data_IF_162704254724
#
_entry.id   IF_162704254724
#
_cell.length_a   1.000
_cell.length_b   1.000
_cell.length_c   1.000
_cell.angle_alpha   90.00
_cell.angle_beta   90.00
_cell.angle_gamma   90.00
#
_symmetry.space_group_name_H-M   'P 1'
#
loop_
_entity.id
_entity.type
_entity.pdbx_description
1 polymer ?
#
# COMPACT_ATOMS: atom_id res chain seq x y z
N UNK A 1 32.24 -19.34 5.23
CA UNK A 1 30.72 -19.53 5.22
C UNK A 1 30.31 -18.59 3.93
N UNK A 2 29.80 -19.30 3.02
CA UNK A 2 29.67 -18.41 1.45
C UNK A 2 28.21 -17.59 1.40
N UNK A 3 28.96 -16.23 0.91
CA UNK A 3 27.47 -15.69 0.38
C UNK A 3 27.33 -15.92 -1.32
N UNK A 4 26.81 -16.88 -1.40
CA UNK A 4 25.82 -17.47 -2.75
C UNK A 4 24.55 -17.10 -2.66
N UNK A 5 24.30 -16.75 -3.49
CA UNK A 5 23.02 -16.48 -3.68
C UNK A 5 22.01 -14.95 -3.03
N UNK A 6 22.55 -13.98 -3.43
CA UNK A 6 21.91 -12.88 -4.08
C UNK A 6 22.33 -12.39 -5.27
N UNK A 7 21.24 -13.59 -6.15
CA UNK A 7 21.04 -12.98 -7.37
C UNK A 7 19.97 -12.08 -7.64
N UNK A 8 20.75 -10.45 -7.62
CA UNK A 8 20.17 -9.62 -7.50
C UNK A 8 18.79 -9.20 -8.46
N UNK A 9 17.61 -8.88 -7.84
CA UNK A 9 16.78 -8.77 -9.13
C UNK A 9 16.70 -7.16 -9.45
N UNK A 10 16.26 -7.13 -11.20
CA UNK A 10 17.14 -5.90 -11.32
C UNK A 10 15.65 -4.83 -11.47
N UNK A 11 14.70 -5.28 -11.11
CA UNK A 11 13.35 -4.69 -11.25
C UNK A 11 11.83 -5.29 -10.77
N UNK A 12 10.78 -4.57 -10.34
CA UNK A 12 9.75 -4.78 -9.70
C UNK A 12 8.99 -3.88 -10.25
N UNK A 13 7.66 -4.74 -10.97
CA UNK A 13 6.80 -4.04 -12.05
C UNK A 13 5.72 -3.96 -11.20
N UNK A 14 4.79 -3.27 -10.69
CA UNK A 14 3.57 -3.27 -10.67
C UNK A 14 2.80 -3.12 -11.57
N UNK A 15 1.87 -4.11 -12.33
CA UNK A 15 0.83 -3.74 -13.43
C UNK A 15 -0.86 -4.11 -12.80
N UNK A 16 -1.16 -2.75 -13.20
CA UNK A 16 -2.57 -2.56 -12.97
C UNK A 16 -3.32 -2.40 -14.07
N UNK A 17 -4.31 -3.33 -14.13
CA UNK A 17 -5.39 -3.22 -15.59
C UNK A 17 -6.13 -3.05 -14.42
N UNK A 18 -7.67 -2.62 -15.20
CA UNK A 18 -8.92 -2.38 -14.54
C UNK A 18 -9.41 -3.51 -14.02
N UNK A 19 -9.30 -4.87 -14.44
CA UNK A 19 -9.58 -6.40 -14.22
C UNK A 19 -8.86 -7.04 -13.75
N UNK A 20 -7.19 -6.95 -13.98
CA UNK A 20 -6.45 -7.87 -13.53
C UNK A 20 -5.11 -6.86 -12.81
N UNK A 21 -4.70 -7.33 -12.04
CA UNK A 21 -3.75 -6.96 -11.15
C UNK A 21 -2.53 -8.15 -11.14
N UNK A 22 -1.13 -7.81 -11.21
CA UNK A 22 0.02 -8.66 -11.70
C UNK A 22 1.51 -8.10 -11.29
N UNK A 23 1.79 -8.70 -9.81
CA UNK A 23 2.96 -8.31 -9.67
C UNK A 23 4.19 -9.34 -10.57
N UNK A 24 4.89 -8.44 -10.68
CA UNK A 24 6.14 -9.39 -11.82
C UNK A 24 7.34 -8.43 -11.52
N UNK A 25 8.04 -9.83 -11.34
CA UNK A 25 9.73 -9.80 -11.13
C UNK A 25 10.56 -10.18 -12.33
N UNK A 26 11.89 -9.25 -12.42
CA UNK A 26 12.68 -9.64 -13.43
C UNK A 26 13.82 -9.92 -12.85
N UNK A 27 14.45 -10.81 -13.13
CA UNK A 27 15.96 -11.62 -12.55
C UNK A 27 17.12 -11.51 -13.69
N UNK A 28 18.11 -11.50 -13.40
CA UNK A 28 19.20 -11.48 -14.69
C UNK A 28 19.33 -12.16 -15.26
N UNK A 29 19.59 -13.48 -14.52
CA UNK A 29 19.72 -15.04 -15.42
C UNK A 29 18.36 -15.54 -16.11
N UNK A 30 17.11 -15.04 -15.32
CA UNK A 30 16.22 -15.66 -15.91
C UNK A 30 15.59 -15.34 -17.54
N UNK A 31 16.00 -14.48 -17.93
CA UNK A 31 15.38 -14.03 -19.28
C UNK A 31 13.36 -13.02 -18.79
N UNK A 32 12.69 -13.16 -19.38
CA UNK A 32 11.47 -12.22 -19.32
C UNK A 32 11.04 -12.52 -17.77
N UNK A 33 10.42 -11.17 -17.83
CA UNK A 33 9.15 -10.98 -16.66
C UNK A 33 8.51 -12.29 -16.31
N UNK A 34 9.01 -12.42 -14.55
CA UNK A 34 7.87 -13.70 -14.12
C UNK A 34 7.05 -12.71 -12.91
N UNK A 35 5.92 -13.57 -13.47
CA UNK A 35 4.67 -13.33 -12.47
C UNK A 35 4.69 -13.73 -11.25
N UNK A 36 4.65 -13.19 -10.25
CA UNK A 36 4.54 -13.30 -9.04
C UNK A 36 2.86 -13.93 -8.73
N UNK A 37 2.82 -15.14 -7.71
CA UNK A 37 1.47 -15.84 -7.88
C UNK A 37 1.31 -15.86 -6.08
N UNK A 38 0.26 -16.43 -5.77
CA UNK A 38 -0.27 -16.42 -4.24
C UNK A 38 -0.30 -15.45 -3.46
N UNK A 39 -0.86 -14.63 -3.70
CA UNK A 39 -1.85 -13.73 -3.34
C UNK A 39 -1.76 -13.99 -2.09
N UNK A 40 -1.74 -12.65 -0.96
CA UNK A 40 -2.43 -12.61 0.98
C UNK A 40 -3.52 -12.81 0.50
N UNK A 41 -4.17 -13.64 1.21
CA UNK A 41 -5.96 -13.40 1.25
C UNK A 41 -6.44 -13.03 2.24
N UNK A 42 -7.25 -13.00 3.10
CA UNK A 42 -8.06 -12.68 4.00
C UNK A 42 -9.87 -12.78 3.98
N UNK A 43 -10.60 -13.54 5.05
CA UNK A 43 -11.80 -13.47 4.92
C UNK A 43 -12.62 -11.98 4.83
N UNK A 44 -13.55 -12.31 3.92
CA UNK A 44 -14.25 -11.24 3.37
C UNK A 44 -15.32 -10.74 4.59
N UNK A 45 -15.14 -9.60 5.43
CA UNK A 45 -16.36 -9.58 6.22
C UNK A 45 -17.57 -9.59 5.79
N UNK A 46 -17.85 -9.52 4.55
CA UNK A 46 -19.46 -9.06 4.08
C UNK A 46 -19.87 -10.54 3.56
N UNK A 47 -18.85 -11.00 2.80
CA UNK A 47 -19.31 -12.40 2.22
C UNK A 47 -18.77 -13.58 3.36
N UNK A 48 -18.22 -13.37 3.81
CA UNK A 48 -17.57 -14.84 4.91
C UNK A 48 -16.63 -15.68 3.73
N UNK A 49 -16.81 -15.27 2.45
CA UNK A 49 -15.32 -15.81 1.83
C UNK A 49 -14.51 -15.14 1.81
N UNK A 50 -13.04 -16.42 1.66
CA UNK A 50 -11.44 -15.98 1.57
C UNK A 50 -11.67 -15.86 0.03
N UNK A 51 -10.69 -13.83 -0.10
CA UNK A 51 -10.77 -13.43 -1.06
C UNK A 51 -8.90 -12.85 -0.91
N UNK A 52 -8.87 -12.85 -2.43
CA UNK A 52 -7.54 -12.15 -2.98
C UNK A 52 -7.16 -11.01 -2.03
N UNK A 53 -6.10 -10.44 -1.35
CA UNK A 53 -5.96 -9.01 -0.89
C UNK A 53 -4.77 -8.66 -2.37
N UNK A 54 -5.91 -7.31 -3.14
CA UNK A 54 -5.31 -6.85 -4.11
C UNK A 54 -4.31 -5.55 -3.97
N UNK A 55 -3.81 -4.81 -4.58
CA UNK A 55 -2.86 -3.59 -4.68
C UNK A 55 -4.14 -2.62 -5.22
N UNK A 56 -4.20 -1.57 -3.99
CA UNK A 56 -5.58 -0.23 -4.51
C UNK A 56 -5.01 0.91 -4.52
N UNK A 57 -4.43 1.51 -5.98
CA UNK A 57 -3.98 2.72 -5.64
C UNK A 57 -4.99 3.79 -5.62
N UNK A 58 -4.62 4.65 -4.92
CA UNK A 58 -5.38 6.04 -4.86
C UNK A 58 -6.20 6.57 -5.45
N UNK A 59 -6.93 7.11 -5.79
CA UNK A 59 -7.83 6.97 -7.07
C UNK A 59 -7.99 8.83 -7.12
N UNK A 60 -7.47 9.66 -5.85
CA UNK A 60 -7.39 10.87 -6.06
C UNK A 60 -6.30 11.66 -5.75
N UNK A 61 -5.30 10.84 -5.36
CA UNK A 61 -4.19 11.24 -5.44
C UNK A 61 -2.67 10.41 -6.29
N UNK A 62 -2.32 10.82 -6.98
CA UNK A 62 -1.39 9.93 -7.94
C UNK A 62 0.16 9.63 -7.12
N UNK A 63 -0.35 8.90 -6.18
CA UNK A 63 0.74 8.30 -5.69
C UNK A 63 1.48 7.19 -5.97
N UNK A 64 2.92 6.94 -5.26
CA UNK A 64 3.56 6.02 -5.91
C UNK A 64 2.96 4.67 -5.42
N UNK A 65 2.55 3.69 -6.13
CA UNK A 65 1.77 2.28 -5.57
C UNK A 65 2.58 1.51 -5.30
N UNK A 66 3.52 1.41 -5.08
CA UNK A 66 5.45 0.81 -4.28
C UNK A 66 5.94 1.67 -3.41
N UNK A 67 6.29 1.20 -2.31
CA UNK A 67 7.63 1.78 -1.62
C UNK A 67 8.32 0.86 -1.29
N UNK A 68 9.98 1.13 -1.50
CA UNK A 68 11.01 -0.25 -0.58
C UNK A 68 11.58 0.36 0.34
N UNK A 69 11.46 -0.59 1.21
CA UNK A 69 12.30 -0.32 2.28
C UNK A 69 12.67 -1.05 3.11
N UNK A 70 13.65 -2.03 4.24
CA UNK A 70 13.51 -2.76 5.08
C UNK A 70 13.75 -4.16 4.29
N UNK A 71 14.20 -3.94 2.83
CA UNK A 71 14.45 -5.24 2.10
C UNK A 71 13.13 -5.52 1.57
N UNK A 72 12.16 -5.05 1.00
CA UNK A 72 10.55 -5.26 0.91
C UNK A 72 10.06 -4.22 0.19
N UNK A 73 9.19 -4.66 -0.59
CA UNK A 73 8.40 -3.91 -1.47
C UNK A 73 7.12 -3.42 -0.66
N UNK A 74 6.77 -2.68 -0.39
CA UNK A 74 5.34 -2.24 0.32
C UNK A 74 4.05 -1.67 -0.68
N UNK A 75 2.91 -2.05 -0.19
CA UNK A 75 1.70 -1.49 -1.39
C UNK A 75 0.97 -1.50 -0.37
N UNK A 76 -0.11 -0.62 -0.68
CA UNK A 76 -1.76 -0.61 0.02
C UNK A 76 -2.30 -1.45 -0.84
N UNK A 77 -2.87 -1.55 0.09
CA UNK A 77 -4.22 -3.17 -0.27
C UNK A 77 -5.44 -3.34 0.18
N UNK A 78 -6.42 -3.80 -0.43
CA UNK A 78 -7.40 -4.34 0.01
C UNK A 78 -8.19 -5.37 -0.52
N UNK A 79 -9.26 -5.66 -0.27
CA UNK A 79 -10.07 -7.27 -0.48
C UNK A 79 -11.07 -7.00 -1.54
N UNK A 80 -10.82 -5.43 -2.97
CA UNK A 80 -11.68 -4.87 -3.60
C UNK A 80 -13.00 -4.59 -2.84
N UNK A 81 -13.42 -4.73 -1.51
CA UNK A 81 -14.46 -4.30 -0.79
C UNK A 81 -14.06 -3.06 -0.08
N UNK A 82 -15.20 -2.18 0.37
CA UNK A 82 -15.16 -1.17 0.93
C UNK A 82 -15.15 -1.65 2.66
N UNK A 83 -13.58 -0.39 2.96
CA UNK A 83 -13.38 -0.55 4.30
C UNK A 83 -12.37 -1.41 5.15
N UNK A 84 -11.75 -2.03 4.74
CA UNK A 84 -10.33 -2.31 5.61
C UNK A 84 -9.18 -2.73 4.46
N UNK A 85 -8.09 -1.84 4.80
CA UNK A 85 -6.72 -1.84 3.89
C UNK A 85 -6.11 -2.49 4.76
N UNK A 86 -4.91 -3.13 3.65
CA UNK A 86 -3.44 -3.75 4.20
C UNK A 86 -2.27 -3.00 3.77
N UNK A 87 -1.42 -2.93 4.48
CA UNK A 87 -0.19 -2.70 3.77
C UNK A 87 0.28 -4.50 3.74
N UNK A 88 0.62 -4.43 2.51
CA UNK A 88 1.41 -6.02 2.28
C UNK A 88 2.83 -5.63 1.71
N UNK A 89 3.65 -5.99 2.57
CA UNK A 89 5.29 -6.26 1.82
C UNK A 89 5.12 -7.72 1.70
N UNK A 90 6.73 -7.34 0.32
CA UNK A 90 6.90 -8.49 -0.14
C UNK A 90 8.46 -8.24 0.11
N UNK A 91 8.76 -9.41 0.77
CA UNK A 91 10.08 -9.36 1.05
C UNK A 91 10.96 -10.43 -0.42
N UNK A 92 11.54 -10.00 -0.97
CA UNK A 92 12.03 -9.72 -2.47
C UNK A 92 13.27 -11.19 -2.43
N UNK A 93 14.28 -11.29 -1.09
CA UNK A 93 15.14 -12.02 -1.09
C UNK A 93 14.91 -13.65 -1.11
N UNK A 94 13.32 -13.53 -0.38
CA UNK A 94 12.86 -14.80 -0.14
C UNK A 94 11.28 -14.77 -1.03
N UNK A 95 11.03 -13.71 -1.62
CA UNK A 95 9.45 -13.86 -2.13
C UNK A 95 8.46 -14.22 -1.55
N UNK A 96 8.48 -13.93 0.16
CA UNK A 96 7.36 -14.17 1.01
C UNK A 96 6.80 -12.49 1.22
N UNK A 97 5.26 -12.68 1.22
CA UNK A 97 4.49 -11.66 1.22
C UNK A 97 4.49 -11.66 2.94
N UNK A 98 4.28 -10.45 3.31
CA UNK A 98 3.86 -10.33 5.02
C UNK A 98 2.91 -9.01 4.87
N UNK A 99 2.62 -8.53 6.61
CA UNK A 99 1.97 -7.88 6.76
C UNK A 99 2.81 -6.20 7.17
N UNK A 100 2.71 -5.26 7.23
CA UNK A 100 2.74 -4.47 8.03
C UNK A 100 1.71 -3.77 8.93
N UNK A 101 1.58 -3.72 10.35
CA UNK A 101 0.11 -3.73 11.45
C UNK A 101 -0.11 -2.33 10.76
N UNK A 102 -1.41 -1.68 10.79
CA UNK A 102 -1.90 -0.18 11.23
C UNK A 102 -2.57 0.26 12.40
N UNK A 103 -2.22 0.73 12.48
CA UNK A 103 -3.63 1.53 13.69
C UNK A 103 -4.74 1.58 13.58
N UNK A 104 -5.56 1.58 14.43
CA UNK A 104 -7.08 1.10 13.47
C UNK A 104 -7.66 2.81 13.18
N UNK A 105 -6.74 4.30 13.66
CA UNK A 105 -7.18 5.29 13.58
C UNK A 105 -6.76 5.85 12.23
N UNK A 106 -6.30 4.57 11.16
CA UNK A 106 -5.87 4.53 9.93
C UNK A 106 -6.63 4.10 9.29
N UNK A 107 -7.60 3.52 10.02
CA UNK A 107 -8.17 2.27 8.85
C UNK A 107 -9.45 3.30 8.59
N UNK A 108 -9.74 3.49 7.05
CA UNK A 108 -10.72 4.13 6.82
C UNK A 108 -12.05 3.69 6.83
N UNK A 109 -12.95 4.38 7.78
CA UNK A 109 -14.24 3.93 7.93
C UNK A 109 -14.91 4.11 6.98
N UNK A 110 -16.13 2.86 6.87
CA UNK A 110 -16.72 2.40 6.18
C UNK A 110 -17.89 3.59 5.45
N UNK A 111 -18.39 4.79 5.87
CA UNK A 111 -19.13 5.88 5.52
C UNK A 111 -18.55 7.18 5.15
N UNK A 112 -17.58 7.17 5.04
CA UNK A 112 -16.71 8.34 4.26
C UNK A 112 -16.81 7.76 2.76
N UNK A 113 -17.12 8.57 1.92
CA UNK A 113 -16.91 8.83 0.57
C UNK A 113 -15.63 9.12 0.44
N UNK A 114 -14.92 7.71 0.23
CA UNK A 114 -13.86 7.58 -0.47
C UNK A 114 -12.58 8.67 0.21
N UNK A 115 -12.17 8.31 1.51
CA UNK A 115 -11.25 8.65 2.11
C UNK A 115 -10.21 7.72 0.97
N UNK A 116 -8.83 8.41 1.22
CA UNK A 116 -7.98 8.04 0.00
C UNK A 116 -6.57 8.07 0.67
N UNK A 117 -6.00 7.51 0.31
CA UNK A 117 -4.54 6.76 1.11
C UNK A 117 -3.32 6.22 0.19
N UNK A 118 -2.47 6.21 0.48
CA UNK A 118 -0.99 6.04 -0.13
C UNK A 118 -0.10 6.18 0.61
N UNK A 119 1.37 5.40 0.35
CA UNK A 119 2.25 4.59 0.83
C UNK A 119 3.19 5.73 0.17
N UNK A 120 4.19 6.48 0.98
CA UNK A 120 5.59 7.03 0.74
C UNK A 120 6.95 6.55 1.56
N UNK A 121 7.96 6.92 1.34
CA UNK A 121 9.18 6.78 2.28
C UNK A 121 9.29 8.28 2.66
N UNK A 122 9.86 8.39 4.18
CA UNK A 122 10.29 9.46 4.50
C UNK A 122 11.50 9.26 5.40
N UNK A 123 13.26 9.86 5.64
CA UNK A 123 13.95 9.29 5.67
C UNK A 123 14.32 7.69 6.50
N UNK A 124 13.55 7.01 5.34
CA UNK A 124 13.76 5.32 5.84
C UNK A 124 12.40 5.18 6.38
N UNK A 125 11.80 5.97 7.00
CA UNK A 125 10.37 5.93 7.57
C UNK A 125 9.16 5.08 6.79
N UNK A 126 8.73 4.22 6.61
CA UNK A 126 7.34 3.48 6.22
C UNK A 126 6.82 4.37 6.42
N UNK A 127 5.63 5.72 5.75
CA UNK A 127 5.16 6.41 6.08
C UNK A 127 3.72 6.34 5.27
N UNK A 128 2.26 6.09 6.05
CA UNK A 128 0.83 5.92 5.99
C UNK A 128 0.37 7.47 5.69
N UNK A 129 0.17 7.76 4.49
CA UNK A 129 -1.23 8.52 3.97
C UNK A 129 -2.45 8.21 4.50
N UNK A 130 -3.35 9.36 5.23
CA UNK A 130 -4.58 9.20 5.42
C UNK A 130 -5.16 10.76 4.66
N UNK A 131 -5.97 10.52 3.48
CA UNK A 131 -6.87 11.67 3.83
C UNK A 131 -8.42 11.54 4.23
N UNK A 132 -9.23 12.40 5.15
CA UNK A 132 -10.29 12.81 5.34
C UNK A 132 -11.34 13.60 4.53
N UNK A 133 -12.17 12.48 4.07
CA UNK A 133 -13.31 13.66 2.93
C UNK A 133 -14.85 13.66 3.58
N UNK A 134 -15.43 15.32 3.53
CA UNK A 134 -16.29 15.13 4.41
C UNK A 134 -17.36 15.96 3.27
N UNK A 135 -17.68 15.07 2.69
CA UNK A 135 -19.38 15.26 1.73
C UNK A 135 -18.25 15.63 0.33
N UNK A 136 -18.29 17.22 -0.37
CA UNK A 136 -17.46 17.15 -1.43
C UNK A 136 -16.07 17.89 -1.39
N UNK A 137 -15.70 17.86 0.19
CA UNK A 137 -14.64 19.13 0.81
C UNK A 137 -13.12 18.08 1.06
N UNK A 138 -12.25 18.27 0.77
CA UNK A 138 -10.98 17.22 1.33
C UNK A 138 -11.04 18.09 2.97
N UNK A 139 -11.17 17.28 4.25
CA UNK A 139 -11.06 17.24 5.18
C UNK A 139 -9.59 18.01 5.73
N UNK A 140 -8.94 16.90 5.85
CA UNK A 140 -7.55 16.70 6.36
C UNK A 140 -6.77 16.04 6.20
N UNK A 141 -5.69 15.89 6.05
CA UNK A 141 -4.61 15.12 5.29
C UNK A 141 -3.97 14.76 6.14
N UNK A 142 -2.77 13.73 6.96
CA UNK A 142 -2.26 13.41 7.66
C UNK A 142 -1.12 12.51 7.76
N UNK A 143 0.44 12.75 7.54
CA UNK A 143 1.28 11.74 7.05
C UNK A 143 1.84 11.23 8.29
N UNK A 144 1.56 9.85 8.36
CA UNK A 144 1.99 8.81 9.83
C UNK A 144 3.66 8.34 9.09
N UNK A 145 4.18 8.25 10.12
CA UNK A 145 5.25 7.70 9.99
C UNK A 145 5.92 6.48 10.60
N UNK A 146 6.02 5.54 10.76
CA UNK A 146 6.53 4.25 11.75
C UNK A 146 7.77 4.77 12.02
N UNK A 147 8.43 4.68 13.34
CA UNK A 147 9.99 5.17 13.54
C UNK A 147 10.45 3.73 13.57
N UNK A 148 9.81 3.10 14.08
CA UNK A 148 10.17 1.03 14.43
C UNK A 148 9.36 0.59 13.62
N UNK A 149 10.26 -0.03 12.19
CA UNK A 149 9.78 -0.67 11.36
C UNK A 149 8.97 -2.27 12.15
N UNK A 150 7.51 -2.52 11.19
CA UNK A 150 6.75 -3.28 11.83
C UNK A 150 6.50 -3.21 13.50
N UNK A 151 6.51 -2.28 13.96
CA UNK A 151 5.54 -2.05 15.73
C UNK A 151 4.36 -1.19 15.01
N UNK A 152 3.69 -1.35 15.94
CA UNK A 152 1.99 -0.89 15.44
C UNK A 152 1.79 0.42 16.38
N UNK A 153 2.65 1.03 17.43
CA UNK A 153 2.85 1.45 18.40
C UNK A 153 3.97 2.66 17.75
N UNK A 154 4.98 2.31 16.80
CA UNK A 154 5.88 2.98 16.73
C UNK A 154 5.00 4.44 15.93
N UNK A 155 4.29 4.41 15.39
CA UNK A 155 3.36 5.41 14.46
C UNK A 155 3.57 6.82 15.10
N UNK A 156 4.04 7.67 14.39
CA UNK A 156 4.00 9.17 14.68
C UNK A 156 2.87 10.13 13.41
N UNK A 157 2.25 11.06 13.86
CA UNK A 157 1.82 12.03 13.12
C UNK A 157 2.92 13.25 12.67
N UNK A 158 3.40 13.07 12.04
CA UNK A 158 4.45 13.86 11.60
C UNK A 158 4.23 15.53 11.56
N UNK A 159 3.09 15.28 10.24
CA UNK A 159 2.25 16.67 10.28
C UNK A 159 0.63 16.71 9.81
N UNK A 160 0.35 17.28 9.99
CA UNK A 160 -1.58 17.57 9.58
C UNK A 160 -1.54 18.75 9.22
N UNK A 161 -2.29 18.13 7.77
CA UNK A 161 -2.51 19.51 6.70
C UNK A 161 -3.94 19.69 6.41
N UNK A 162 -4.45 20.64 7.16
CA UNK A 162 -6.05 21.22 6.74
C UNK A 162 -6.49 21.42 5.33
N UNK A 163 -7.49 20.75 5.03
CA UNK A 163 -7.30 21.30 2.76
C UNK A 163 -8.60 21.49 3.39
N UNK A 164 -9.62 22.48 4.36
CA UNK A 164 -10.34 23.29 3.57
C UNK A 164 -10.81 24.42 3.03
N UNK A 165 -11.59 24.08 2.36
CA UNK A 165 -11.99 25.14 1.00
C UNK A 165 -11.22 24.33 -0.06
N UNK A 166 -10.72 23.35 -0.63
CA UNK A 166 -10.16 22.84 -1.45
C UNK A 166 -11.37 22.07 -2.55
N UNK A 167 -11.65 22.79 -3.21
CA UNK A 167 -12.86 21.91 -4.81
C UNK A 167 -11.81 20.79 -5.23
N UNK A 168 -12.26 19.67 -5.29
CA UNK A 168 -11.60 19.35 -6.42
C UNK A 168 -11.87 19.60 -8.00
N UNK A 169 -11.47 20.36 -9.02
CA UNK A 169 -11.81 20.89 -10.14
C UNK A 169 -11.37 19.31 -10.82
N UNK A 170 -13.05 19.09 -11.77
CA UNK A 170 -12.83 17.94 -12.82
C UNK A 170 -12.68 18.97 -13.50
N UNK A 171 -11.78 18.17 -14.54
CA UNK A 171 -11.38 18.54 -16.09
C UNK A 171 -12.68 18.52 -16.94
N UNK A 172 -12.80 19.76 -17.53
CA UNK A 172 -13.31 19.95 -19.25
C UNK A 172 -13.43 18.88 -20.29
#
# INVERSE_FOLDING_TARGET
>A
MTPLVMAAIRSFKLNMHLFSQSIEILTPKSGPWRRICNYPTDVCPRTGYKMEIHSCPSKIVPMEPLVYVHGAFHCLSDLNERGKYYVVSFRISNEVYGYVPLLDEMCMKKDSYQPDGGLSLLDGMLCFLTTTTTGFSLGSFKLWAMKDYNVKESYIVLFTIQLNDLVIAKPR
#
